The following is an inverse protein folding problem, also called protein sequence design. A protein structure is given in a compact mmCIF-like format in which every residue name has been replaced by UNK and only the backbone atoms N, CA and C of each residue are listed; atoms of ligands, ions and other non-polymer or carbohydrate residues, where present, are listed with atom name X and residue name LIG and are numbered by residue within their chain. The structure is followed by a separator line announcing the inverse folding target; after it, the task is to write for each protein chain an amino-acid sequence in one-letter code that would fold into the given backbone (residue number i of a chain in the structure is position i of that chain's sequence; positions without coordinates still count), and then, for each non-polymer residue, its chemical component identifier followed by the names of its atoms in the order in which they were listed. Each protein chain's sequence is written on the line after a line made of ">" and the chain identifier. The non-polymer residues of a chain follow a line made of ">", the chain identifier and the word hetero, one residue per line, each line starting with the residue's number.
data_IF_808706069404
#
_entry.id   IF_808706069404
#
_cell.length_a   1.000
_cell.length_b   1.000
_cell.length_c   1.000
_cell.angle_alpha   90.00
_cell.angle_beta   90.00
_cell.angle_gamma   90.00
#
_symmetry.space_group_name_H-M   'P 1'
#
loop_
_entity.id
_entity.type
_entity.pdbx_description
1 polymer ?
#
# COMPACT_ATOMS: atom_id res chain seq x y z
N UNK A 1 17.22 -18.49 -3.62
CA UNK A 1 17.35 -17.28 -4.52
C UNK A 1 18.58 -17.34 -5.57
N UNK A 2 18.26 -17.27 -7.01
CA UNK A 2 19.53 -17.33 -8.06
C UNK A 2 19.31 -15.86 -8.43
N UNK A 3 20.12 -15.18 -8.26
CA UNK A 3 19.92 -13.70 -8.28
C UNK A 3 20.86 -13.80 -9.35
N UNK A 4 20.46 -12.85 -10.38
CA UNK A 4 21.39 -12.50 -11.59
C UNK A 4 21.47 -10.66 -11.74
N UNK A 5 22.62 -10.62 -12.26
CA UNK A 5 22.98 -8.95 -12.30
C UNK A 5 22.49 -8.21 -13.35
N UNK A 6 21.65 -7.42 -13.08
CA UNK A 6 21.17 -6.23 -13.98
C UNK A 6 21.95 -5.47 -14.18
N UNK A 7 22.65 -5.10 -15.08
CA UNK A 7 23.59 -3.73 -15.34
C UNK A 7 22.51 -2.80 -15.48
N UNK A 8 22.87 -1.21 -14.97
CA UNK A 8 21.97 -0.35 -15.33
C UNK A 8 21.56 0.29 -16.38
N UNK A 9 22.52 0.19 -17.40
CA UNK A 9 22.05 0.27 -18.74
C UNK A 9 21.37 -0.74 -19.35
N UNK A 10 20.73 -2.17 -18.99
CA UNK A 10 19.89 -2.93 -19.59
C UNK A 10 18.72 -2.89 -18.61
N UNK A 11 18.46 -1.64 -17.78
CA UNK A 11 17.04 -1.87 -17.15
C UNK A 11 15.92 -1.84 -18.03
N UNK A 12 16.21 -0.45 -19.54
CA UNK A 12 15.36 -0.52 -20.26
C UNK A 12 15.01 -2.17 -21.22
N UNK A 13 15.66 -2.87 -21.26
CA UNK A 13 15.53 -3.84 -22.13
C UNK A 13 14.69 -4.67 -21.07
N UNK A 14 14.42 -4.86 -19.94
CA UNK A 14 13.49 -5.19 -19.01
C UNK A 14 11.81 -4.35 -19.26
N UNK A 15 11.98 -3.59 -19.31
CA UNK A 15 10.75 -2.41 -19.70
C UNK A 15 10.15 -3.10 -20.89
N UNK A 16 11.12 -2.99 -22.26
CA UNK A 16 10.76 -3.12 -23.53
C UNK A 16 10.18 -4.79 -23.33
N UNK A 17 10.83 -5.63 -22.81
CA UNK A 17 10.57 -7.35 -22.84
C UNK A 17 9.19 -7.19 -22.10
N UNK A 18 8.47 -6.50 -21.32
CA UNK A 18 7.18 -6.39 -20.85
C UNK A 18 6.04 -5.79 -21.67
N UNK A 19 6.67 -4.75 -22.50
CA UNK A 19 5.87 -3.84 -23.47
C UNK A 19 5.79 -4.54 -24.30
N UNK A 20 6.45 -5.65 -25.19
CA UNK A 20 6.17 -6.57 -26.08
C UNK A 20 4.90 -7.34 -25.56
N UNK A 21 5.42 -8.13 -24.31
CA UNK A 21 4.21 -8.75 -23.72
C UNK A 21 2.77 -7.97 -23.67
N UNK A 22 2.76 -7.01 -23.83
CA UNK A 22 1.68 -5.61 -24.28
C UNK A 22 0.78 -5.56 -22.53
N UNK A 23 1.86 -5.62 -21.43
CA UNK A 23 1.73 -5.09 -20.40
C UNK A 23 2.27 -3.56 -20.36
N UNK A 24 0.74 -2.58 -19.69
CA UNK A 24 1.09 -1.49 -19.81
C UNK A 24 2.04 -0.97 -18.42
N UNK A 25 2.89 -0.30 -18.29
CA UNK A 25 4.46 -0.56 -17.34
C UNK A 25 3.40 0.87 -16.99
N UNK A 26 3.94 0.44 -14.99
CA UNK A 26 3.46 1.60 -14.44
C UNK A 26 4.59 1.83 -13.68
N UNK A 27 5.41 3.28 -13.26
CA UNK A 27 6.95 3.22 -12.50
C UNK A 27 6.60 4.73 -11.86
N UNK A 28 7.19 4.62 -10.88
CA UNK A 28 7.58 6.11 -10.36
C UNK A 28 7.86 6.62 -11.03
N UNK A 29 7.33 8.27 -11.38
CA UNK A 29 7.61 9.54 -11.85
C UNK A 29 7.42 10.39 -10.43
N UNK A 30 8.07 11.29 -10.68
CA UNK A 30 8.05 12.97 -9.95
C UNK A 30 6.92 13.57 -10.75
N UNK A 31 5.73 14.36 -9.79
CA UNK A 31 4.70 15.47 -10.18
C UNK A 31 4.46 15.85 -8.97
N UNK A 32 4.16 16.83 -9.12
CA UNK A 32 4.29 17.45 -7.92
C UNK A 32 4.75 17.77 -6.80
N UNK A 33 5.90 17.56 -6.83
CA UNK A 33 6.52 17.32 -5.80
C UNK A 33 6.24 16.25 -4.86
N UNK A 34 5.81 14.96 -5.25
CA UNK A 34 5.72 14.22 -5.08
C UNK A 34 6.27 13.09 -6.10
N UNK A 35 6.88 11.35 -5.07
CA UNK A 35 6.67 10.39 -6.33
C UNK A 35 5.26 9.65 -6.03
N UNK A 36 4.69 9.57 -7.39
CA UNK A 36 3.83 8.94 -7.76
C UNK A 36 4.40 8.01 -9.01
N UNK A 37 2.92 6.93 -9.15
CA UNK A 37 3.34 6.04 -9.75
C UNK A 37 2.44 6.56 -11.14
N UNK A 38 2.58 5.83 -12.19
CA UNK A 38 2.09 6.66 -13.42
C UNK A 38 2.68 6.16 -14.64
N UNK A 39 2.27 5.49 -15.49
CA UNK A 39 2.31 5.14 -17.02
C UNK A 39 3.88 5.59 -17.32
N UNK A 40 4.87 4.68 -17.61
CA UNK A 40 6.15 4.75 -18.44
C UNK A 40 6.67 4.22 -19.61
N UNK A 41 7.08 4.66 -20.21
CA UNK A 41 7.68 4.01 -21.46
C UNK A 41 9.21 3.76 -21.38
N UNK A 42 9.74 4.82 -20.67
CA UNK A 42 11.37 4.44 -20.58
C UNK A 42 12.17 4.39 -19.37
N UNK A 43 12.91 4.17 -19.24
CA UNK A 43 13.95 4.26 -17.78
C UNK A 43 13.83 5.81 -17.61
N UNK A 44 14.31 6.34 -18.45
CA UNK A 44 14.48 8.27 -18.56
C UNK A 44 13.47 8.59 -17.39
N UNK A 45 12.19 8.36 -17.42
CA UNK A 45 11.06 8.68 -15.84
C UNK A 45 11.19 8.52 -14.76
N UNK A 46 12.05 7.70 -15.02
CA UNK A 46 12.14 6.82 -13.31
C UNK A 46 13.04 8.33 -12.58
N UNK A 47 12.68 8.23 -11.67
CA UNK A 47 13.44 9.54 -10.44
C UNK A 47 15.01 9.39 -10.21
N UNK A 48 15.41 9.46 -11.41
CA UNK A 48 17.17 8.90 -10.82
C UNK A 48 17.97 9.86 -10.01
N UNK A 49 18.26 9.96 -8.84
CA UNK A 49 19.23 10.74 -7.50
C UNK A 49 18.05 11.69 -7.43
N UNK A 50 16.87 11.21 -6.76
CA UNK A 50 15.64 11.56 -6.09
C UNK A 50 15.71 10.62 -4.65
N UNK A 51 15.65 11.48 -3.78
CA UNK A 51 15.38 10.85 -2.30
C UNK A 51 14.03 11.60 -1.67
N UNK A 52 13.24 11.23 -0.82
CA UNK A 52 12.06 11.76 -0.07
C UNK A 52 12.65 11.62 1.62
N UNK A 53 12.13 12.94 1.92
CA UNK A 53 12.03 13.25 3.56
C UNK A 53 11.11 13.41 4.23
N UNK A 54 10.82 12.63 5.49
CA UNK A 54 9.56 12.77 5.64
C UNK A 54 9.42 12.16 6.99
N UNK A 55 8.64 12.99 7.47
CA UNK A 55 8.40 13.85 9.01
C UNK A 55 6.44 13.96 9.47
N UNK A 56 6.02 13.45 10.36
CA UNK A 56 4.75 13.85 10.61
C UNK A 56 4.19 15.51 9.96
N UNK A 57 3.04 14.85 9.04
CA UNK A 57 2.81 15.65 8.43
C UNK A 57 3.64 17.09 6.88
N UNK A 58 4.72 15.38 6.91
CA UNK A 58 5.54 16.49 6.14
C UNK A 58 6.11 15.53 4.92
N UNK A 59 6.11 15.76 3.86
CA UNK A 59 6.65 15.37 2.16
C UNK A 59 7.74 16.29 1.77
N UNK A 60 9.19 15.98 1.61
CA UNK A 60 9.73 16.71 0.19
C UNK A 60 10.63 15.62 -0.57
N UNK A 61 11.23 16.31 -1.54
CA UNK A 61 11.85 15.59 -2.36
C UNK A 61 13.35 16.25 -2.64
N UNK A 62 14.02 15.64 -2.34
CA UNK A 62 15.81 16.27 -2.85
C UNK A 62 16.48 15.68 -3.85
N UNK A 63 16.96 16.23 -4.71
CA UNK A 63 18.23 15.86 -5.63
C UNK A 63 19.50 15.91 -5.10
N UNK A 64 20.08 14.53 -5.21
CA UNK A 64 21.14 13.99 -4.61
C UNK A 64 21.90 13.50 -5.39
N UNK A 65 23.64 13.54 -5.72
CA UNK A 65 24.49 12.71 -6.34
C UNK A 65 24.69 11.77 -6.40
N UNK A 66 23.59 10.82 -7.62
CA UNK A 66 23.04 9.30 -7.17
C UNK A 66 22.87 8.87 -8.18
N UNK A 67 23.45 7.84 -9.41
CA UNK A 67 22.90 7.08 -10.34
C UNK A 67 21.23 6.50 -9.74
N UNK A 68 21.10 5.95 -9.05
CA UNK A 68 19.73 5.51 -8.23
C UNK A 68 18.23 5.93 -8.49
N UNK A 69 17.45 5.17 -9.04
CA UNK A 69 16.14 5.19 -9.64
C UNK A 69 15.44 4.68 -8.46
N UNK A 70 15.85 4.05 -7.31
CA UNK A 70 14.93 3.42 -6.54
C UNK A 70 15.13 3.98 -4.49
N UNK A 71 16.30 5.07 -4.66
CA UNK A 71 17.05 5.40 -3.25
C UNK A 71 15.38 6.31 -2.61
N UNK A 72 14.27 6.31 -2.54
CA UNK A 72 13.51 6.22 -1.99
C UNK A 72 12.39 5.53 -1.10
N UNK A 73 11.32 6.22 -0.24
CA UNK A 73 11.14 5.15 0.58
C UNK A 73 9.77 5.12 -0.09
N UNK A 74 8.91 5.69 0.30
CA UNK A 74 7.25 5.43 -0.55
C UNK A 74 6.58 6.29 -1.16
N UNK A 75 5.67 6.33 -1.97
CA UNK A 75 4.70 7.33 -2.71
C UNK A 75 3.05 7.30 -2.01
N UNK A 76 2.77 8.68 -1.87
CA UNK A 76 1.05 8.30 -0.90
C UNK A 76 0.18 6.91 -1.54
N UNK A 77 0.12 6.90 -2.77
CA UNK A 77 -0.80 5.39 -3.57
C UNK A 77 0.59 4.82 -3.86
N UNK A 78 0.20 3.71 -4.06
CA UNK A 78 1.10 2.19 -4.65
C UNK A 78 0.01 1.38 -5.39
N UNK A 79 0.04 0.45 -4.89
CA UNK A 79 -1.24 -1.10 -5.41
C UNK A 79 -2.67 -0.83 -5.20
N UNK A 80 -2.64 0.14 -3.97
CA UNK A 80 -4.44 -0.18 -3.84
C UNK A 80 -5.10 0.36 -4.73
N UNK A 81 -5.28 1.33 -5.35
CA UNK A 81 -5.54 1.57 -6.62
C UNK A 81 -6.28 0.96 -7.63
N UNK A 82 -4.72 -0.16 -7.83
CA UNK A 82 -4.92 -0.71 -9.14
C UNK A 82 -5.95 -1.89 -8.81
N UNK A 83 -5.77 -2.78 -7.69
CA UNK A 83 -6.36 -4.00 -6.83
C UNK A 83 -7.88 -4.01 -6.57
N UNK A 84 -7.98 -2.49 -5.54
CA UNK A 84 -9.16 -2.09 -5.29
C UNK A 84 -9.32 -0.85 -5.88
N UNK A 85 -10.51 -0.59 -6.95
CA UNK A 85 -10.62 0.92 -7.60
C UNK A 85 -11.12 1.63 -6.25
N UNK A 86 -10.97 3.13 -6.97
CA UNK A 86 -11.72 4.32 -5.68
C UNK A 86 -13.53 4.35 -6.11
N UNK A 87 -13.48 3.99 -6.94
CA UNK A 87 -14.80 3.79 -7.67
C UNK A 87 -15.02 3.08 -8.33
N UNK A 88 -16.15 2.02 -8.44
CA UNK A 88 -16.55 1.13 -9.50
C UNK A 88 -18.04 0.80 -9.28
N UNK A 89 -18.39 0.15 -10.92
CA UNK A 89 -19.54 -0.57 -11.00
C UNK A 89 -19.39 -1.88 -10.33
N UNK A 90 -20.71 -2.39 -9.67
CA UNK A 90 -20.36 -4.09 -8.80
C UNK A 90 -21.32 -4.83 -10.06
N UNK A 91 -22.59 -4.01 -10.23
CA UNK A 91 -23.76 -4.78 -10.91
C UNK A 91 -24.55 -3.48 -11.44
N UNK A 92 -25.47 -3.82 -12.42
CA UNK A 92 -26.53 -2.98 -12.88
C UNK A 92 -28.21 -3.97 -12.93
N UNK A 93 -28.94 -2.93 -12.25
CA UNK A 93 -30.60 -3.67 -12.56
C UNK A 93 -31.44 -2.88 -13.05
N UNK A 94 -31.98 -3.76 -14.52
CA UNK A 94 -32.94 -2.77 -15.66
C UNK A 94 -34.11 -2.97 -15.12
N UNK A 95 -35.01 -2.41 -15.18
CA UNK A 95 -36.44 -2.92 -15.42
C UNK A 95 -36.84 -2.68 -17.02
N UNK A 96 -37.20 -3.71 -17.07
CA UNK A 96 -38.27 -3.91 -18.51
C UNK A 96 -39.65 -3.37 -18.81
N UNK A 97 -40.05 -2.94 -19.95
CA UNK A 97 -41.75 -2.69 -20.35
C UNK A 97 -43.10 -3.40 -19.32
N UNK A 98 -42.10 -4.77 -19.00
CA UNK A 98 -43.36 -5.13 -17.81
C UNK A 98 -43.09 -4.94 -16.66
N UNK A 99 -41.72 -4.11 -16.00
CA UNK A 99 -41.68 -3.96 -14.94
C UNK A 99 -40.47 -5.22 -14.42
N UNK A 100 -40.74 -5.96 -14.77
CA UNK A 100 -39.46 -7.22 -14.43
C UNK A 100 -38.04 -6.29 -14.45
N UNK A 101 -37.79 -7.19 -13.29
CA UNK A 101 -36.31 -6.41 -12.47
C UNK A 101 -34.82 -7.43 -13.78
N UNK A 102 -34.14 -7.18 -14.52
CA UNK A 102 -33.02 -7.97 -14.50
C UNK A 102 -31.60 -7.43 -13.92
N UNK A 103 -30.26 -8.27 -13.18
CA UNK A 103 -29.57 -7.79 -12.97
C UNK A 103 -28.37 -8.42 -13.59
N UNK A 104 -27.35 -7.58 -13.84
CA UNK A 104 -26.06 -8.02 -14.62
C UNK A 104 -24.75 -6.87 -13.84
N UNK A 105 -24.42 -8.23 -13.66
CA UNK A 105 -22.46 -7.70 -13.26
C UNK A 105 -21.77 -7.12 -13.70
N UNK A 106 -20.90 -6.15 -13.32
CA UNK A 106 -20.10 -4.93 -13.87
C UNK A 106 -19.07 -5.50 -13.34
N UNK A 107 -17.98 -6.09 -14.49
CA UNK A 107 -17.10 -6.93 -14.20
C UNK A 107 -16.06 -6.11 -14.64
N UNK A 108 -14.68 -5.21 -14.13
CA UNK A 108 -13.41 -4.72 -14.79
C UNK A 108 -13.25 -5.80 -16.18
N UNK A 109 -12.98 -4.97 -17.44
CA UNK A 109 -11.92 -5.54 -18.24
C UNK A 109 -10.35 -6.30 -17.86
N UNK A 110 -9.94 -6.97 -17.91
CA UNK A 110 -8.62 -7.09 -17.38
C UNK A 110 -7.67 -6.69 -18.26
N UNK A 111 -7.25 -5.55 -17.46
CA UNK A 111 -6.25 -4.87 -17.91
C UNK A 111 -4.34 -5.14 -18.23
N UNK A 112 -3.98 -5.69 -18.59
CA UNK A 112 -2.18 -6.69 -18.11
C UNK A 112 -1.60 -5.23 -17.74
N UNK A 113 -1.33 -5.06 -16.69
CA UNK A 113 0.08 -4.34 -15.87
C UNK A 113 0.95 -4.33 -14.90
N UNK A 114 2.13 -4.28 -15.65
CA UNK A 114 3.28 -4.35 -14.57
C UNK A 114 3.89 -3.32 -14.48
N UNK A 115 3.63 -3.44 -12.40
CA UNK A 115 4.21 -2.23 -11.79
C UNK A 115 5.51 -2.47 -11.67
N UNK A 116 6.42 -1.74 -11.60
CA UNK A 116 7.62 -1.37 -11.46
C UNK A 116 8.01 -0.53 -9.99
N UNK A 117 8.81 -1.20 -9.03
CA UNK A 117 9.18 -0.14 -7.93
C UNK A 117 8.62 -0.42 -6.30
N UNK A 118 8.13 -1.32 -6.04
CA UNK A 118 6.79 -1.77 -5.59
C UNK A 118 7.74 -2.05 -4.10
N UNK A 119 7.36 -1.61 -3.15
CA UNK A 119 7.91 -2.18 -1.60
C UNK A 119 7.77 -3.23 -1.20
N UNK A 120 8.00 -3.77 -0.27
CA UNK A 120 7.99 -4.54 0.49
C UNK A 120 6.91 -4.41 1.94
N UNK A 121 6.32 -3.02 1.89
CA UNK A 121 5.15 -2.54 2.79
C UNK A 121 4.20 -2.89 1.97
N UNK A 122 4.14 -2.34 0.60
CA UNK A 122 3.09 -2.63 -0.32
C UNK A 122 2.61 -3.76 -0.62
N UNK A 123 3.41 -4.59 -0.37
CA UNK A 123 3.22 -6.20 -1.26
C UNK A 123 3.06 -6.59 0.47
N UNK A 124 2.94 -6.47 1.33
CA UNK A 124 2.73 -7.26 2.81
C UNK A 124 0.74 -6.61 2.80
N UNK A 125 0.71 -5.32 2.60
CA UNK A 125 -0.79 -4.51 2.29
C UNK A 125 -1.34 -5.07 1.52
N UNK A 126 -1.10 -6.13 -0.03
CA UNK A 126 -1.57 -5.98 -0.73
C UNK A 126 -2.47 -7.97 -0.67
N UNK A 127 -1.18 -8.45 0.27
CA UNK A 127 -1.51 -10.08 0.85
C UNK A 127 -2.55 -9.72 1.82
N UNK A 128 -3.20 -8.85 2.87
CA UNK A 128 -4.14 -8.29 3.60
C UNK A 128 -5.17 -7.90 2.67
N UNK A 129 -5.52 -7.80 1.95
CA UNK A 129 -6.28 -7.12 0.90
C UNK A 129 -6.31 -8.50 0.11
N UNK A 130 -5.76 -9.46 -0.29
CA UNK A 130 -5.81 -10.53 -0.81
C UNK A 130 -6.80 -11.62 0.19
N UNK A 131 -6.16 -11.44 1.42
CA UNK A 131 -7.34 -12.03 2.65
C UNK A 131 -8.51 -11.85 2.68
N UNK A 132 -8.61 -10.65 2.74
CA UNK A 132 -9.71 -9.34 3.11
C UNK A 132 -10.74 -10.38 1.52
N UNK A 133 -10.19 -9.88 0.51
CA UNK A 133 -10.87 -9.98 -0.78
C UNK A 133 -11.43 -11.34 -1.81
N UNK A 134 -10.73 -12.48 -1.08
CA UNK A 134 -10.17 -13.67 -2.09
C UNK A 134 -10.82 -14.89 -0.69
N UNK A 135 -10.50 -15.01 0.28
CA UNK A 135 -10.76 -16.37 1.67
C UNK A 135 -12.15 -16.46 1.30
N UNK A 136 -13.20 -15.63 2.01
CA UNK A 136 -14.45 -16.14 2.26
C UNK A 136 -15.41 -16.21 0.92
N UNK A 137 -15.52 -14.72 0.75
CA UNK A 137 -16.31 -15.02 -0.47
C UNK A 137 -15.63 -13.74 -1.55
N UNK A 138 -14.77 -14.30 -2.81
CA UNK A 138 -14.03 -14.05 -3.31
C UNK A 138 -15.06 -12.85 -4.35
N UNK A 139 -14.25 -11.49 -4.06
CA UNK A 139 -14.85 -10.23 -4.93
C UNK A 139 -13.97 -10.34 -6.78
N UNK A 140 -15.05 -10.75 -7.34
CA UNK A 140 -14.63 -11.10 -8.98
C UNK A 140 -14.38 -9.83 -9.89
N UNK A 141 -14.15 -8.76 -9.07
CA UNK A 141 -13.71 -7.09 -10.02
C UNK A 141 -12.26 -7.18 -9.39
N UNK A 142 -12.34 -7.25 -8.03
CA UNK A 142 -10.82 -7.29 -7.42
C UNK A 142 -10.01 -8.48 -8.02
N UNK A 143 -10.52 -9.78 -7.83
CA UNK A 143 -9.69 -10.86 -8.53
C UNK A 143 -9.00 -10.54 -9.68
N UNK A 144 -9.85 -10.09 -10.45
CA UNK A 144 -9.62 -9.98 -12.20
C UNK A 144 -8.63 -9.12 -12.06
N UNK A 145 -9.07 -7.66 -11.41
CA UNK A 145 -7.52 -6.85 -11.51
C UNK A 145 -6.18 -7.32 -10.84
N UNK A 146 -6.53 -8.52 -9.75
CA UNK A 146 -5.09 -8.82 -9.28
C UNK A 146 -4.73 -10.17 -9.79
N UNK A 147 -4.99 -11.31 -10.36
CA UNK A 147 -4.56 -11.10 -11.55
C UNK A 147 -4.17 -10.79 -12.38
N UNK A 148 -4.29 -9.93 -13.35
CA UNK A 148 -4.03 -9.17 -14.00
C UNK A 148 -2.35 -8.29 -13.83
N UNK A 149 -2.35 -8.37 -12.83
CA UNK A 149 -0.94 -7.21 -12.35
C UNK A 149 0.32 -8.14 -12.72
N UNK A 150 1.38 -7.80 -13.26
CA UNK A 150 2.95 -8.32 -12.98
C UNK A 150 3.45 -7.34 -12.15
N UNK A 151 3.89 -7.58 -10.87
CA UNK A 151 5.07 -6.97 -9.69
C UNK A 151 6.19 -7.26 -10.02
N UNK A 152 6.96 -5.93 -9.76
CA UNK A 152 8.20 -5.90 -9.95
C UNK A 152 8.55 -4.98 -8.75
N UNK A 153 9.17 -6.01 -7.89
CA UNK A 153 9.45 -5.13 -6.09
C UNK A 153 10.89 -4.85 -6.49
N UNK A 154 10.97 -3.87 -5.62
CA UNK A 154 12.06 -3.29 -4.99
C UNK A 154 12.57 -3.28 -3.47
N UNK A 155 13.68 -3.89 -3.23
CA UNK A 155 14.08 -3.87 -1.69
C UNK A 155 14.51 -2.48 -1.24
N UNK A 156 13.91 -2.11 -0.13
CA UNK A 156 14.17 -0.58 -0.12
C UNK A 156 15.44 -0.44 1.14
N UNK A 157 16.15 1.04 0.27
CA UNK A 157 17.38 1.00 0.69
C UNK A 157 17.58 2.22 1.70
N UNK A 158 16.51 2.85 1.36
CA UNK A 158 15.86 4.29 1.98
C UNK A 158 14.74 4.58 2.78
N UNK A 159 14.57 3.91 3.44
CA UNK A 159 13.54 4.22 4.34
C UNK A 159 13.34 5.42 4.84
N UNK A 160 11.79 6.45 5.11
CA UNK A 160 12.16 7.71 5.63
C UNK A 160 12.04 7.50 7.22
N UNK A 161 11.77 8.50 8.17
CA UNK A 161 12.16 8.33 9.28
C UNK A 161 10.34 8.38 9.72
N UNK A 162 9.93 8.34 8.99
CA UNK A 162 8.35 7.70 9.41
C UNK A 162 7.89 6.15 9.09
N UNK A 163 9.03 5.38 8.69
CA UNK A 163 9.14 4.25 8.57
C UNK A 163 9.42 3.37 9.42
N UNK A 164 8.60 2.43 9.96
CA UNK A 164 8.75 1.23 11.07
C UNK A 164 8.30 0.06 10.48
N UNK A 165 8.66 -0.25 9.69
CA UNK A 165 7.59 -2.16 8.73
C UNK A 165 9.04 -2.68 9.17
N UNK A 166 10.23 -2.32 9.79
CA UNK A 166 10.92 -3.51 10.50
C UNK A 166 10.10 -3.98 11.64
N UNK A 167 9.40 -3.24 12.47
CA UNK A 167 8.53 -4.06 13.60
C UNK A 167 8.26 -4.55 13.17
N UNK A 168 6.97 -4.26 11.83
CA UNK A 168 5.70 -5.12 11.62
C UNK A 168 6.61 -6.71 11.08
N UNK A 169 7.67 -6.30 10.37
CA UNK A 169 7.95 -7.62 10.12
C UNK A 169 7.53 -7.72 8.39
N UNK A 170 7.95 -6.68 7.65
CA UNK A 170 6.51 -6.46 6.64
C UNK A 170 7.42 -5.30 5.45
N UNK A 171 9.32 -5.46 6.19
CA UNK A 171 10.69 -5.04 5.21
C UNK A 171 10.87 -4.49 6.11
N UNK A 172 12.73 -4.08 5.41
CA UNK A 172 12.65 -3.58 4.37
C UNK A 172 12.64 -4.22 3.03
N UNK A 173 13.76 -5.74 3.46
CA UNK A 173 13.35 -6.51 2.08
C UNK A 173 11.91 -7.28 1.89
N UNK A 174 12.02 -7.52 0.60
CA UNK A 174 10.31 -8.36 0.26
C UNK A 174 10.69 -10.03 0.38
N UNK A 175 9.92 -10.77 0.61
CA UNK A 175 9.35 -12.01 1.03
C UNK A 175 8.67 -12.86 -0.02
N UNK A 176 7.79 -12.32 -0.37
CA UNK A 176 6.70 -13.20 -1.37
C UNK A 176 5.47 -12.16 -2.11
N UNK A 177 4.53 -12.38 -3.05
CA UNK A 177 4.02 -11.61 -3.44
C UNK A 177 4.39 -10.96 -4.48
N UNK A 178 5.55 -11.20 -5.01
CA UNK A 178 5.85 -10.69 -6.11
C UNK A 178 6.21 -11.83 -7.64
N UNK A 179 6.44 -10.58 -8.95
CA UNK A 179 7.02 -12.08 -9.78
C UNK A 179 8.20 -11.66 -10.59
N UNK A 180 8.97 -10.77 -10.00
CA UNK A 180 10.22 -10.22 -10.01
C UNK A 180 10.72 -9.14 -8.91
N UNK A 181 11.62 -9.26 -7.87
CA UNK A 181 12.17 -8.62 -7.31
C UNK A 181 13.66 -8.32 -7.46
N UNK A 182 14.34 -7.04 -7.06
CA UNK A 182 15.66 -6.05 -7.17
C UNK A 182 15.59 -5.82 -5.82
N UNK A 183 17.14 -5.60 -6.04
CA UNK A 183 18.35 -4.63 -5.11
C UNK A 183 18.78 -4.27 -6.06
N UNK A 184 18.52 -2.28 -5.74
CA UNK A 184 19.14 -1.82 -6.48
C UNK A 184 20.58 -1.56 -6.19
N UNK A 185 21.72 -1.66 -6.48
CA UNK A 185 23.22 -0.90 -6.91
C UNK A 185 23.56 -0.31 -7.33
N UNK A 186 24.51 0.45 -7.11
CA UNK A 186 25.30 1.73 -7.67
C UNK A 186 25.43 1.62 -9.04
N UNK A 187 25.86 0.54 -9.46
CA UNK A 187 26.10 0.00 -10.72
C UNK A 187 25.15 -0.56 -11.87
N UNK A 188 23.60 -1.33 -11.17
CA UNK A 188 22.99 -2.11 -11.64
C UNK A 188 22.15 -2.58 -10.58
N UNK A 189 21.37 -3.83 -10.76
CA UNK A 189 20.47 -4.44 -9.79
C UNK A 189 20.78 -5.80 -9.41
N UNK A 190 20.54 -6.72 -8.39
CA UNK A 190 20.32 -7.86 -8.25
C UNK A 190 19.01 -7.95 -8.60
N UNK A 191 18.42 -9.02 -9.61
CA UNK A 191 17.12 -9.57 -9.62
C UNK A 191 17.43 -10.99 -9.89
N UNK A 192 15.83 -11.42 -8.70
CA UNK A 192 15.24 -12.78 -9.22
C UNK A 192 13.83 -13.06 -8.96
N UNK A 193 13.30 -14.01 -10.07
CA UNK A 193 12.09 -14.31 -9.98
C UNK A 193 11.46 -14.77 -8.12
N UNK A 194 10.13 -14.84 -8.62
CA UNK A 194 9.06 -15.26 -7.41
C UNK A 194 7.71 -15.36 -7.72
N UNK A 195 7.65 -16.14 -9.46
CA UNK A 195 6.74 -16.66 -9.94
C UNK A 195 7.35 -17.31 -10.91
N UNK A 196 6.40 -18.43 -11.62
CA UNK A 196 6.30 -19.08 -13.26
C UNK A 196 6.47 -17.82 -14.07
N UNK A 197 5.50 -16.50 -14.17
CA UNK A 197 6.01 -15.43 -15.13
C UNK A 197 7.13 -14.82 -15.01
N UNK A 198 7.43 -14.37 -13.71
CA UNK A 198 8.98 -13.84 -13.74
C UNK A 198 10.13 -14.57 -13.81
N UNK A 199 9.85 -15.77 -14.04
CA UNK A 199 10.60 -16.90 -14.33
C UNK A 199 11.22 -16.69 -15.78
N UNK A 200 10.25 -16.75 -16.42
CA UNK A 200 9.99 -16.85 -17.96
C UNK A 200 10.59 -15.33 -18.50
N UNK A 201 10.22 -14.57 -18.05
CA UNK A 201 10.54 -13.51 -18.54
C UNK A 201 12.40 -13.26 -18.13
N UNK A 202 12.86 -13.66 -17.27
CA UNK A 202 14.54 -13.29 -17.01
C UNK A 202 15.35 -14.32 -18.03
N UNK A 203 14.33 -15.60 -18.25
CA UNK A 203 14.89 -16.54 -19.49
C UNK A 203 15.14 -16.03 -20.23
N UNK A 204 14.53 -14.78 -20.79
CA UNK A 204 15.39 -14.35 -22.25
C UNK A 204 16.39 -12.93 -22.10
N UNK A 205 17.12 -13.43 -20.85
CA UNK A 205 18.14 -12.44 -21.11
C UNK A 205 18.85 -13.33 -20.19
N UNK A 206 20.30 -12.94 -21.26
CA UNK A 206 21.89 -13.40 -20.58
C UNK A 206 22.27 -12.89 -19.49
N UNK A 207 21.83 -12.54 -18.07
CA UNK A 207 22.55 -11.23 -17.43
C UNK A 207 22.80 -12.45 -16.54
N UNK A 208 24.26 -12.81 -16.16
CA UNK A 208 25.11 -13.28 -15.25
C UNK A 208 24.64 -13.33 -14.02
N UNK A 209 25.00 -14.47 -13.47
CA UNK A 209 24.78 -15.01 -12.41
C UNK A 209 25.37 -13.72 -10.77
N UNK A 210 24.53 -12.94 -10.23
CA UNK A 210 25.17 -12.31 -9.01
C UNK A 210 26.07 -12.76 -8.44
N UNK A 211 27.34 -11.68 -8.07
CA UNK A 211 28.64 -12.15 -7.49
C UNK A 211 28.51 -12.67 -5.91
N UNK A 212 29.49 -13.14 -5.15
CA UNK A 212 29.53 -13.03 -3.70
C UNK A 212 29.65 -11.09 -3.25
N UNK A 213 30.20 -10.60 -4.04
CA UNK A 213 30.55 -9.12 -3.96
C UNK A 213 29.14 -7.93 -3.47
N UNK A 214 28.41 -8.69 -5.08
CA UNK A 214 27.51 -7.73 -5.54
C UNK A 214 25.99 -8.27 -3.91
N UNK A 215 25.72 -9.81 -3.34
CA UNK A 215 24.82 -9.93 -2.84
C UNK A 215 25.52 -9.81 -1.39
N UNK A 216 26.80 -9.29 -1.22
CA UNK A 216 26.82 -9.06 0.33
C UNK A 216 27.24 -7.57 0.35
N UNK A 217 26.95 -7.18 -0.80
CA UNK A 217 26.45 -5.63 -0.53
C UNK A 217 24.93 -4.92 -0.59
N UNK A 218 24.23 -5.85 -1.24
CA UNK A 218 22.94 -6.06 -1.02
C UNK A 218 22.20 -6.46 0.26
N UNK A 219 22.66 -7.12 1.02
CA UNK A 219 22.81 -7.40 2.16
C UNK A 219 23.01 -6.90 3.51
N UNK A 220 24.24 -5.84 3.42
CA UNK A 220 24.89 -4.86 4.15
C UNK A 220 23.19 -3.60 3.15
N UNK A 221 23.44 -3.12 2.81
CA UNK A 221 22.45 -2.06 2.35
C UNK A 221 21.10 -2.61 3.43
N UNK A 222 20.50 -4.00 3.02
CA UNK A 222 19.37 -3.99 3.66
C UNK A 222 19.54 -4.45 5.31
N UNK A 223 20.53 -4.45 5.88
CA UNK A 223 20.85 -4.30 7.00
C UNK A 223 20.50 -2.79 8.10
N UNK A 224 21.86 -1.87 7.35
CA UNK A 224 21.66 -0.72 7.55
C UNK A 224 19.90 -0.08 7.15
N UNK A 225 19.12 -0.75 6.78
CA UNK A 225 17.37 -0.09 6.37
C UNK A 225 16.97 -0.54 7.39
N UNK A 226 17.25 -1.42 7.98
CA UNK A 226 16.54 -2.42 9.25
C UNK A 226 17.11 -1.35 10.41
N UNK A 227 18.68 -0.95 10.70
CA UNK A 227 19.42 -0.64 11.49
C UNK A 227 18.52 1.46 11.40
N UNK A 228 18.33 1.34 10.81
CA UNK A 228 18.12 2.83 10.29
C UNK A 228 16.91 3.42 10.95
N UNK A 229 15.71 2.34 10.60
CA UNK A 229 14.51 2.02 11.31
C UNK A 229 14.01 2.02 12.43
N UNK A 230 15.08 0.88 13.49
CA UNK A 230 15.17 0.03 14.64
C UNK A 230 15.63 1.41 15.59
N UNK A 231 16.65 2.37 15.12
CA UNK A 231 17.07 3.54 15.71
C UNK A 231 15.86 4.58 16.42
N UNK A 232 14.89 4.15 15.62
CA UNK A 232 13.62 5.10 15.89
C UNK A 232 12.64 4.47 17.08
N UNK A 233 11.98 5.53 17.94
CA UNK A 233 11.19 4.41 18.88
C UNK A 233 9.90 4.48 18.17
N UNK A 234 9.40 3.28 18.57
CA UNK A 234 8.68 2.29 17.76
C UNK A 234 8.03 0.99 18.72
N UNK A 235 6.46 1.59 18.55
CA UNK A 235 5.53 0.29 20.16
C UNK A 235 6.09 -1.04 19.78
N UNK A 236 5.98 -1.59 20.95
CA UNK A 236 5.95 -3.29 20.79
C UNK A 236 4.62 -3.50 19.93
N UNK A 237 4.49 -3.87 18.92
CA UNK A 237 3.09 -4.33 18.26
C UNK A 237 3.10 -5.36 18.79
N UNK A 238 3.66 -6.16 19.38
CA UNK A 238 2.76 -7.50 20.00
C UNK A 238 1.75 -7.34 21.29
N UNK A 239 2.38 -6.15 22.16
CA UNK A 239 1.35 -5.83 22.97
C UNK A 239 0.04 -5.03 22.69
N UNK A 240 -0.46 -4.85 21.45
CA UNK A 240 -1.49 -3.99 21.34
C UNK A 240 -2.66 -4.42 21.37
N UNK A 241 -2.99 -5.63 21.89
CA UNK A 241 -4.16 -5.97 22.08
C UNK A 241 -4.88 -5.65 23.34
N UNK A 242 -3.99 -4.52 24.09
CA UNK A 242 -4.48 -4.37 25.21
C UNK A 242 -5.08 -2.96 24.75
N UNK A 243 -5.26 -2.46 23.50
CA UNK A 243 -6.35 -1.02 22.81
C UNK A 243 -7.57 -1.61 23.44
N UNK A 244 -7.76 -3.29 23.50
CA UNK A 244 -9.48 -3.19 23.71
C UNK A 244 -9.80 -3.56 24.91
N UNK A 245 -9.00 -3.07 26.06
CA UNK A 245 -9.70 -2.89 27.55
C UNK A 245 -9.00 -1.24 27.62
N UNK A 246 -8.72 -0.32 26.63
CA UNK A 246 -8.47 0.66 27.04
C UNK A 246 -9.15 1.79 26.25
N UNK A 247 -10.50 1.27 25.87
CA UNK A 247 -11.18 2.34 25.40
C UNK A 247 -11.91 3.66 26.34
N UNK A 248 -11.77 3.91 27.21
CA UNK A 248 -11.15 5.49 28.00
C UNK A 248 -10.79 5.81 28.18
N UNK A 249 -8.87 5.13 27.92
CA UNK A 249 -7.72 6.24 27.74
C UNK A 249 -8.05 7.58 27.46
N UNK A 250 -7.64 8.75 28.14
CA UNK A 250 -7.81 9.82 28.16
C UNK A 250 -7.00 10.61 26.79
N UNK A 251 -5.91 9.53 26.27
CA UNK A 251 -5.34 9.88 24.76
C UNK A 251 -5.95 10.01 24.19
N UNK A 252 -7.82 9.16 23.99
CA UNK A 252 -8.02 9.05 23.14
C UNK A 252 -8.79 11.27 22.63
N UNK A 253 -9.01 11.47 23.61
CA UNK A 253 -9.51 12.63 24.09
C UNK A 253 -8.19 14.22 23.20
N UNK A 254 -7.05 13.42 23.67
CA UNK A 254 -6.23 14.28 23.23
C UNK A 254 -5.84 14.32 21.81
N UNK A 255 -5.67 12.86 21.22
CA UNK A 255 -5.51 13.12 20.18
C UNK A 255 -6.41 13.44 19.20
N UNK A 256 -7.68 13.03 19.49
CA UNK A 256 -9.39 13.79 18.60
C UNK A 256 -9.24 14.99 18.85
N UNK A 257 -8.84 16.19 19.68
CA UNK A 257 -8.37 17.41 20.09
C UNK A 257 -7.35 18.42 18.94
N UNK A 258 -6.55 17.26 18.07
CA UNK A 258 -5.52 17.52 16.97
C UNK A 258 -6.27 17.12 16.01
N UNK A 259 -7.37 15.76 15.62
CA UNK A 259 -7.31 15.12 14.57
C UNK A 259 -8.56 15.99 13.91
N UNK A 260 -8.17 16.42 12.56
CA UNK A 260 -9.45 17.04 11.69
C UNK A 260 -10.43 15.85 11.09
N UNK A 261 -10.03 14.60 11.46
CA UNK A 261 -11.27 13.55 10.66
C UNK A 261 -11.02 13.69 9.63
N UNK A 262 -10.30 13.96 8.71
CA UNK A 262 -10.22 14.07 6.90
C UNK A 262 -10.13 12.89 6.70
N UNK A 263 -9.78 11.60 7.56
CA UNK A 263 -9.72 10.48 6.01
C UNK A 263 -8.58 10.16 5.75
N UNK A 264 -7.75 11.12 5.79
CA UNK A 264 -6.47 10.89 4.60
C UNK A 264 -4.96 9.78 5.07
N UNK A 265 -5.43 9.56 6.27
CA UNK A 265 -4.48 8.09 7.03
C UNK A 265 -4.99 6.92 6.58
N UNK A 266 -6.39 6.84 6.13
CA UNK A 266 -7.12 5.90 5.50
C UNK A 266 -7.31 5.91 4.27
N UNK A 267 -6.95 6.95 3.06
CA UNK A 267 -7.01 6.95 1.67
C UNK A 267 -5.16 6.71 1.80
N UNK A 268 -4.16 6.92 1.99
CA UNK A 268 -3.22 6.64 1.57
C UNK A 268 -2.95 5.41 1.87
N UNK A 269 -3.44 4.80 3.34
CA UNK A 269 -2.90 3.59 3.89
C UNK A 269 -3.22 2.34 2.63
N UNK A 270 -2.05 1.83 2.47
CA UNK A 270 -2.61 0.41 1.50
C UNK A 270 -3.33 -0.68 2.15
N UNK A 271 -3.35 -0.89 3.18
CA UNK A 271 -4.02 -1.76 3.57
C UNK A 271 -5.44 -1.55 4.15
N UNK A 272 -6.28 -0.12 4.16
CA UNK A 272 -7.14 -0.14 4.46
C UNK A 272 -7.88 0.04 3.28
N UNK A 273 -9.68 -0.77 3.65
CA UNK A 273 -10.16 -1.15 2.64
C UNK A 273 -11.95 -0.55 2.67
N UNK A 274 -12.07 -0.09 3.52
CA UNK A 274 -12.90 1.08 3.85
C UNK A 274 -13.76 1.50 2.56
N UNK A 275 -15.39 1.08 2.30
CA UNK A 275 -15.99 1.77 1.52
C UNK A 275 -17.96 1.89 1.80
N UNK A 276 -18.42 2.00 0.95
CA UNK A 276 -19.44 2.34 0.97
C UNK A 276 -20.10 2.05 -0.33
N UNK A 277 -21.54 1.41 -0.57
CA UNK A 277 -22.52 1.53 -1.64
C UNK A 277 -23.29 2.33 -1.81
N UNK A 278 -23.49 2.91 -3.04
CA UNK A 278 -24.33 3.43 -3.25
C UNK A 278 -25.18 3.08 -4.55
N UNK A 279 -26.75 3.69 -4.63
CA UNK A 279 -27.31 3.04 -6.28
C UNK A 279 -27.43 4.69 -6.77
N UNK A 280 -26.94 4.52 -8.22
CA UNK A 280 -26.82 5.64 -9.44
C UNK A 280 -28.14 5.36 -10.39
N UNK A 281 -29.16 6.19 -10.30
CA UNK A 281 -30.42 6.34 -11.45
C UNK A 281 -30.19 7.42 -12.37
N UNK A 282 -29.77 7.95 -13.29
CA UNK A 282 -30.19 8.45 -14.04
C UNK A 282 -31.56 8.74 -14.42
N UNK A 283 -31.67 10.04 -14.51
CA UNK A 283 -33.12 10.66 -14.35
C UNK A 283 -34.16 10.05 -15.54
N UNK A 284 -34.94 9.19 -15.75
CA UNK A 284 -35.73 8.58 -16.80
C UNK A 284 -35.04 7.58 -17.38
N UNK A 285 -33.96 6.71 -16.72
CA UNK A 285 -32.91 5.81 -17.14
C UNK A 285 -34.25 4.55 -16.35
N UNK A 286 -34.38 3.72 -17.60
CA UNK A 286 -34.42 2.04 -16.40
C UNK A 286 -33.92 1.56 -15.83
N UNK A 287 -32.26 2.10 -15.97
CA UNK A 287 -31.53 1.40 -15.25
C UNK A 287 -30.89 1.96 -14.03
N UNK A 288 -30.57 1.46 -13.45
CA UNK A 288 -30.29 1.73 -12.25
C UNK A 288 -28.35 1.25 -11.55
N UNK A 289 -27.41 1.79 -11.50
CA UNK A 289 -26.41 1.06 -11.31
C UNK A 289 -25.77 1.10 -9.92
N UNK A 290 -25.40 -0.02 -9.32
CA UNK A 290 -25.01 -0.04 -8.36
C UNK A 290 -23.25 -0.17 -7.90
N UNK A 291 -22.85 0.97 -7.30
CA UNK A 291 -21.54 1.29 -7.19
C UNK A 291 -20.66 1.11 -5.74
N UNK A 292 -19.86 0.60 -5.57
CA UNK A 292 -18.65 0.75 -4.80
C UNK A 292 -17.79 1.71 -4.55
N UNK A 293 -17.53 2.60 -3.08
CA UNK A 293 -16.40 3.69 -3.48
C UNK A 293 -16.02 3.83 -2.38
N UNK A 294 -14.75 4.15 -2.28
CA UNK A 294 -13.61 4.06 -1.37
C UNK A 294 -14.77 5.38 -0.12
N UNK A 295 -14.61 4.69 1.37
CA UNK A 295 -14.71 5.46 2.45
C UNK A 295 -13.81 5.60 3.20
N UNK A 296 -13.87 5.91 4.50
CA UNK A 296 -13.05 5.93 5.79
C UNK A 296 -14.06 5.89 6.83
N UNK A 297 -13.50 5.26 7.77
CA UNK A 297 -13.91 4.96 9.10
C UNK A 297 -14.22 6.55 10.11
N UNK A 298 -13.12 7.45 9.42
CA UNK A 298 -13.71 9.10 10.06
C UNK A 298 -14.75 10.05 8.93
N UNK A 299 -15.27 9.25 8.17
CA UNK A 299 -17.01 9.50 8.37
C UNK A 299 -17.84 9.54 8.85
N UNK A 300 -18.27 10.48 8.47
CA UNK A 300 -19.44 10.72 10.09
C UNK A 300 -20.64 9.89 9.61
N UNK A 301 -21.08 9.87 8.05
CA UNK A 301 -22.00 8.64 7.55
C UNK A 301 -21.46 7.32 7.66
N UNK A 302 -20.16 7.06 7.73
CA UNK A 302 -19.50 5.46 7.52
C UNK A 302 -20.34 5.17 8.90
N UNK A 303 -20.56 4.96 9.96
CA UNK A 303 -21.14 4.70 10.76
C UNK A 303 -22.93 4.50 11.26
N UNK A 304 -23.26 5.52 10.40
CA UNK A 304 -24.70 5.84 10.14
C UNK A 304 -25.27 4.05 9.97
N UNK A 305 -26.74 4.36 11.33
CA UNK A 305 -27.39 3.07 10.91
C UNK A 305 -28.52 3.82 11.69
N UNK A 306 -29.74 3.32 10.66
CA UNK A 306 -31.32 3.82 11.03
C UNK A 306 -31.76 5.28 11.47
N UNK A 307 -31.02 6.59 11.50
CA UNK A 307 -31.23 7.53 11.99
C UNK A 307 -29.81 8.17 13.13
N UNK A 308 -28.94 6.93 12.95
CA UNK A 308 -28.46 7.40 14.25
C UNK A 308 -26.85 7.11 13.86
N UNK A 309 -25.62 8.42 14.06
CA UNK A 309 -24.24 7.86 13.56
C UNK A 309 -23.51 7.45 14.75
N UNK A 310 -23.35 6.12 15.06
CA UNK A 310 -22.58 5.04 16.45
C UNK A 310 -21.19 5.99 16.67
N UNK A 311 -20.39 6.31 15.65
CA UNK A 311 -19.11 7.14 16.32
C UNK A 311 -19.70 8.56 15.72
N UNK A 312 -20.19 9.45 16.21
CA UNK A 312 -20.57 10.84 15.99
C UNK A 312 -19.48 11.86 16.07
N UNK A 313 -18.59 11.39 17.60
CA UNK A 313 -17.05 12.03 17.33
C UNK A 313 -16.11 11.72 17.10
N UNK A 314 -15.35 12.57 16.74
CA UNK A 314 -13.78 12.16 16.40
C UNK A 314 -13.49 11.36 17.06
N UNK A 315 -13.01 11.95 18.58
CA UNK A 315 -12.77 10.79 19.41
C UNK A 315 -13.13 9.29 19.12
N UNK A 316 -14.27 8.98 19.11
CA UNK A 316 -14.81 7.48 18.98
C UNK A 316 -13.96 6.97 17.45
N UNK A 317 -14.50 8.01 16.11
CA UNK A 317 -13.74 7.67 14.75
C UNK A 317 -12.13 7.09 15.22
N UNK A 318 -11.75 7.58 15.74
CA UNK A 318 -9.55 7.65 16.07
C UNK A 318 -9.39 6.50 16.67
N UNK A 319 -10.43 6.16 18.00
CA UNK A 319 -10.05 5.36 18.61
C UNK A 319 -10.66 3.73 18.07
N UNK A 320 -11.91 4.05 17.07
CA UNK A 320 -11.94 2.74 16.26
C UNK A 320 -11.21 2.08 14.94
N UNK A 321 -10.65 3.43 14.20
CA UNK A 321 -9.46 3.17 13.26
C UNK A 321 -8.26 2.47 14.35
N UNK A 322 -7.98 2.54 15.21
CA UNK A 322 -6.89 2.15 15.74
C UNK A 322 -6.91 0.97 16.38
N UNK A 323 -7.52 0.84 17.05
CA UNK A 323 -7.99 -0.25 17.90
C UNK A 323 -8.42 -1.67 16.81
N UNK A 324 -9.23 -1.25 15.23
CA UNK A 324 -9.66 -2.42 14.53
C UNK A 324 -7.73 -2.47 13.98
N UNK A 325 -7.34 -1.44 13.86
CA UNK A 325 -5.84 -1.93 12.67
C UNK A 325 -4.92 -2.90 13.52
N UNK A 326 -4.91 -2.47 15.14
CA UNK A 326 -3.55 -2.82 15.53
C UNK A 326 -4.28 -3.86 16.71
N UNK A 327 -5.38 -4.33 17.03
CA UNK A 327 -5.77 -4.96 17.57
C UNK A 327 -6.87 -6.28 17.86
N UNK A 328 -8.07 -6.07 16.67
CA UNK A 328 -9.17 -6.50 16.43
C UNK A 328 -8.72 -7.54 15.01
N UNK A 329 -7.89 -6.68 13.51
CA UNK A 329 -7.27 -7.57 12.97
C UNK A 329 -7.24 -8.86 13.62
N UNK A 330 -6.16 -8.84 14.35
CA UNK A 330 -4.94 -10.53 14.77
C UNK A 330 -6.21 -11.36 14.92
N UNK A 331 -7.60 -10.90 15.24
CA UNK A 331 -8.35 -12.22 15.06
C UNK A 331 -9.46 -12.15 13.80
N UNK A 332 -9.58 -11.34 13.02
CA UNK A 332 -9.98 -11.78 11.83
C UNK A 332 -8.85 -12.38 10.67
N UNK A 333 -7.41 -11.74 10.98
CA UNK A 333 -6.64 -11.85 9.73
C UNK A 333 -5.53 -12.95 10.11
N UNK A 334 -5.45 -13.03 11.82
CA UNK A 334 -3.80 -13.94 12.20
C UNK A 334 -2.76 -12.70 12.70
N UNK A 335 -2.75 -11.33 12.03
CA UNK A 335 -2.07 -10.35 11.88
C UNK A 335 -2.44 -8.72 12.59
N UNK A 336 -2.15 -7.73 13.04
CA UNK A 336 -2.23 -6.60 12.50
C UNK A 336 -2.51 -5.70 11.21
N UNK A 337 -3.50 -4.86 11.16
CA UNK A 337 -3.59 -4.21 9.36
C UNK A 337 -2.89 -3.74 9.25
N UNK A 338 -1.62 -3.16 9.70
CA UNK A 338 -0.41 -2.03 9.64
C UNK A 338 0.76 -2.60 9.01
N UNK A 339 1.56 -2.25 8.34
CA UNK A 339 2.32 -2.83 7.34
C UNK A 339 4.00 -2.10 7.48
N UNK A 340 3.40 -0.81 9.01
CA UNK A 340 4.70 0.18 8.85
C UNK A 340 4.92 1.12 7.96
N UNK A 341 4.36 1.36 7.13
CA UNK A 341 4.80 2.00 5.92
C UNK A 341 4.77 3.99 6.39
N UNK A 342 4.55 4.33 7.56
CA UNK A 342 4.68 5.50 7.45
C UNK A 342 3.76 6.60 6.80
N UNK A 343 2.93 6.16 5.69
CA UNK A 343 2.28 7.18 5.06
C UNK A 343 0.76 7.63 5.42
N UNK A 344 0.59 7.37 6.80
CA UNK A 344 -0.37 7.55 7.42
C UNK A 344 0.27 8.85 8.10
N UNK A 345 1.32 8.62 8.55
CA UNK A 345 2.06 9.84 9.70
C UNK A 345 2.58 11.03 8.73
N UNK A 346 3.24 10.81 7.57
CA UNK A 346 3.57 11.83 6.81
C UNK A 346 2.63 12.62 5.96
N UNK A 347 1.44 12.02 5.61
CA UNK A 347 0.83 12.69 4.95
C UNK A 347 -0.92 12.67 6.09
N UNK A 348 -0.38 13.05 7.32
CA UNK A 348 -1.42 13.67 8.36
C UNK A 348 -1.39 15.33 8.11
N UNK A 349 -2.14 16.21 7.71
CA UNK A 349 -2.54 17.46 7.73
C UNK A 349 -1.56 17.89 9.03
N UNK A 350 -2.05 17.23 10.15
CA UNK A 350 -1.49 18.23 11.40
C UNK A 350 -0.47 17.24 12.24
N UNK A 351 0.22 16.67 11.58
CA UNK A 351 1.38 15.49 11.99
C UNK A 351 1.18 14.59 13.27
N UNK A 352 -0.06 13.93 13.60
CA UNK A 352 -0.25 12.71 14.29
C UNK A 352 0.59 11.90 13.80
N UNK A 353 1.44 11.59 14.66
CA UNK A 353 2.30 9.83 14.45
C UNK A 353 1.73 8.92 15.60
N UNK A 354 1.05 7.51 14.28
CA UNK A 354 0.44 6.50 14.90
C UNK A 354 1.37 5.93 16.22
N UNK A 355 2.86 5.76 15.56
CA UNK A 355 3.44 5.26 16.80
C UNK A 355 3.79 6.12 17.63
N UNK A 356 3.71 7.17 18.06
CA UNK A 356 3.37 7.64 19.61
C UNK A 356 2.22 7.77 20.22
N UNK A 357 1.46 7.57 19.59
CA UNK A 357 -0.19 7.38 19.37
C UNK A 357 -0.31 6.02 20.36
N UNK A 358 0.53 4.83 19.73
CA UNK A 358 0.28 3.13 20.16
C UNK A 358 1.45 3.41 21.59
N UNK A 359 2.22 4.16 21.93
CA UNK A 359 3.32 4.09 23.24
C UNK A 359 2.88 4.38 23.85
N UNK A 360 1.69 5.60 23.78
CA UNK A 360 0.82 6.62 25.08
C UNK A 360 0.10 5.32 25.46
N UNK A 361 -1.02 4.75 24.64
CA UNK A 361 -1.97 4.01 24.80
C UNK A 361 -1.71 2.17 25.21
N UNK A 362 -0.59 2.03 25.07
CA UNK A 362 0.04 0.61 25.44
C UNK A 362 0.95 0.66 26.72
N UNK A 363 1.89 1.64 26.29
CA UNK A 363 3.22 1.75 27.80
C UNK A 363 2.59 2.41 29.35
N UNK A 364 1.54 3.04 28.74
CA UNK A 364 1.03 3.89 30.22
C UNK A 364 0.62 2.80 31.36
N UNK A 365 1.19 2.03 32.03
CA UNK A 365 -0.02 1.55 32.40
C UNK A 365 0.25 1.55 33.91
N UNK A 366 0.57 2.61 34.20
CA UNK A 366 0.80 3.37 35.75
C UNK A 366 -0.55 3.82 36.47
N UNK A 367 -1.69 4.15 35.57
CA UNK A 367 -2.95 4.49 35.98
C UNK A 367 -3.86 3.64 36.25
N UNK A 368 -4.10 2.49 37.06
CA UNK A 368 -5.30 2.04 36.78
C UNK A 368 -5.82 1.95 38.49
#
# INVERSE_FOLDING_TARGET
>A
MDFRYLPRQDLQLLIDALRQQAYRLLGPVVRQNAIVYDVIESVAELPVGIQDEQSPGSYRLHQVDSPRNFAWANSPQALKPLSFAPRESLWSARRDEHGVLSFEPCLPEPEQIAVIGIRACDLAALDLQDRHFLQQNADPAYERRRESLFLIAVNCSHPAATCFCSHSGDGPSVKTGYDLVMTELDDGYLIASGSLRGKLLLEEFSWAVASAEQRREAELQAQASIEQMQAQAAPDLSATDVLTSRLEHPRWEEVAARCLACGNCTAVCPSCFCHREIDETELGSPTTTHLREWDSCFGQGHSYIHGLTVRSETRLRYRQWLTHKFATWKEQYGRIGCTGCGRCISWCPVGIDVREELVALCEDAAHV
#
